data_IF_737927475952
#
_entry.id   IF_737927475952
#
_cell.length_a   1.000
_cell.length_b   1.000
_cell.length_c   1.000
_cell.angle_alpha   90.00
_cell.angle_beta   90.00
_cell.angle_gamma   90.00
#
_symmetry.space_group_name_H-M   'P 1'
#
loop_
_entity.id
_entity.type
_entity.pdbx_description
1 polymer ?
#
# COMPACT_ATOMS: atom_id res chain seq x y z
N UNK A 1 -54.71 -13.58 59.76
CA UNK A 1 -54.74 -12.53 59.10
C UNK A 1 -53.55 -12.16 58.49
N UNK A 2 -53.34 -12.72 57.17
CA UNK A 2 -52.78 -12.44 55.95
C UNK A 2 -52.59 -11.12 54.74
N UNK A 3 -51.15 -10.00 55.05
CA UNK A 3 -51.79 -8.70 54.23
C UNK A 3 -50.72 -9.29 52.46
N UNK A 4 -51.50 -8.99 51.38
CA UNK A 4 -50.87 -9.22 50.49
C UNK A 4 -50.38 -8.18 49.96
N UNK A 5 -48.88 -8.94 49.34
CA UNK A 5 -47.85 -7.67 48.75
C UNK A 5 -48.34 -7.42 47.54
N UNK A 6 -48.37 -6.03 47.01
CA UNK A 6 -48.39 -5.83 45.86
C UNK A 6 -46.72 -6.56 44.64
N UNK A 7 -47.33 -6.24 43.66
CA UNK A 7 -46.25 -6.37 42.58
C UNK A 7 -45.77 -4.79 42.18
N UNK A 8 -44.23 -4.56 41.52
CA UNK A 8 -43.98 -3.38 41.65
C UNK A 8 -43.33 -4.13 39.96
N UNK A 9 -44.15 -2.94 39.05
CA UNK A 9 -43.96 -2.84 37.65
C UNK A 9 -43.25 -1.63 37.49
N UNK A 10 -42.12 -2.11 36.69
CA UNK A 10 -41.25 -0.80 36.14
C UNK A 10 -40.61 -1.53 35.67
N UNK A 11 -41.18 -1.29 33.95
CA UNK A 11 -40.66 -1.45 32.61
C UNK A 11 -39.82 -0.09 32.01
N UNK A 12 -38.48 0.15 32.38
CA UNK A 12 -37.48 1.30 31.68
C UNK A 12 -37.21 0.13 31.06
N UNK A 13 -37.00 0.27 29.70
CA UNK A 13 -36.51 0.03 28.36
C UNK A 13 -35.84 0.86 28.09
N UNK A 14 -34.24 0.53 28.41
CA UNK A 14 -32.95 1.09 27.94
C UNK A 14 -32.49 0.53 26.52
N UNK A 15 -32.70 1.21 25.49
CA UNK A 15 -31.96 1.71 24.51
C UNK A 15 -30.81 1.85 24.56
N UNK A 16 -29.81 0.70 24.94
CA UNK A 16 -28.92 1.20 24.32
C UNK A 16 -28.21 1.79 22.95
N UNK A 17 -28.72 3.23 22.75
CA UNK A 17 -27.89 3.26 21.01
C UNK A 17 -26.19 2.79 21.60
N UNK A 18 -25.78 1.78 20.37
CA UNK A 18 -24.45 1.60 20.25
C UNK A 18 -24.29 3.11 19.41
N UNK A 19 -23.70 3.63 19.75
CA UNK A 19 -23.02 4.54 19.00
C UNK A 19 -21.71 4.03 18.16
N UNK A 20 -21.65 3.86 17.21
CA UNK A 20 -20.67 3.37 16.46
C UNK A 20 -19.55 4.84 16.31
N UNK A 21 -18.65 4.79 17.30
CA UNK A 21 -17.54 5.68 17.11
C UNK A 21 -16.60 5.44 16.18
N UNK A 22 -16.89 6.27 15.35
CA UNK A 22 -15.93 6.04 14.11
C UNK A 22 -14.50 6.51 14.50
N UNK A 23 -13.88 5.17 14.60
CA UNK A 23 -12.47 5.80 14.76
C UNK A 23 -11.79 6.75 14.14
N UNK A 24 -11.60 7.71 14.15
CA UNK A 24 -10.81 8.47 13.46
C UNK A 24 -9.64 7.89 13.41
N UNK A 25 -9.23 7.33 12.38
CA UNK A 25 -8.10 6.84 12.13
C UNK A 25 -7.00 7.62 11.04
N UNK A 26 -6.16 8.27 12.05
CA UNK A 26 -5.45 9.10 11.13
C UNK A 26 -4.85 9.09 10.11
N UNK A 27 -5.01 10.14 8.82
CA UNK A 27 -4.05 9.96 7.62
C UNK A 27 -2.66 9.63 7.73
N UNK A 28 -2.11 8.40 6.91
CA UNK A 28 -0.51 8.20 7.15
C UNK A 28 -0.57 9.11 6.13
N UNK A 29 -1.14 9.07 4.70
CA UNK A 29 -0.63 10.47 4.14
C UNK A 29 -1.81 11.43 3.69
N UNK A 30 -1.85 12.75 3.56
CA UNK A 30 -2.92 13.57 3.30
C UNK A 30 -2.31 14.27 1.98
N UNK A 31 -3.12 14.48 1.12
CA UNK A 31 -2.91 14.88 -0.44
C UNK A 31 -4.04 15.87 -0.38
N UNK A 32 -3.57 17.37 -0.43
CA UNK A 32 -4.37 18.29 -0.80
C UNK A 32 -3.92 19.05 -2.12
N UNK A 33 -5.19 19.37 -2.98
CA UNK A 33 -5.00 20.12 -4.20
C UNK A 33 -4.12 19.84 -5.47
N UNK A 34 -3.33 18.65 -5.38
CA UNK A 34 -2.21 17.94 -5.79
C UNK A 34 -2.27 18.01 -7.13
N UNK A 35 -1.10 18.76 -8.25
CA UNK A 35 -1.41 18.67 -9.52
C UNK A 35 0.20 18.00 -10.06
N UNK A 36 0.38 17.48 -10.77
CA UNK A 36 1.47 16.97 -11.76
C UNK A 36 1.09 16.83 -12.99
N UNK A 37 2.65 17.78 -13.50
CA UNK A 37 2.84 17.87 -14.63
C UNK A 37 4.23 16.73 -15.49
N UNK A 38 3.78 16.00 -16.28
CA UNK A 38 5.15 15.80 -17.21
C UNK A 38 5.41 16.78 -18.75
N UNK A 39 6.59 17.58 -18.46
CA UNK A 39 6.54 19.02 -19.39
C UNK A 39 5.47 19.77 -19.45
N UNK A 40 4.53 19.58 -20.96
CA UNK A 40 3.24 20.67 -20.89
C UNK A 40 2.00 19.37 -20.21
N UNK A 41 2.21 18.01 -20.70
CA UNK A 41 1.25 17.26 -20.30
C UNK A 41 0.78 17.10 -18.72
N UNK A 42 -0.45 17.84 -18.68
CA UNK A 42 -1.38 17.45 -17.13
C UNK A 42 -1.54 16.00 -16.52
N UNK A 43 -0.83 15.43 -15.75
CA UNK A 43 -1.41 14.25 -15.85
C UNK A 43 -1.79 13.89 -14.37
N UNK A 44 -1.69 14.20 -13.49
CA UNK A 44 -2.55 14.61 -11.90
C UNK A 44 -3.15 15.76 -12.20
N UNK A 45 -4.60 15.84 -11.80
CA UNK A 45 -5.50 17.07 -11.68
C UNK A 45 -5.82 16.99 -10.08
N UNK A 46 -6.42 18.16 -9.58
CA UNK A 46 -6.49 18.60 -8.41
C UNK A 46 -6.99 16.80 -7.44
N UNK A 47 -5.60 16.23 -7.49
CA UNK A 47 -5.91 15.17 -6.16
C UNK A 47 -5.94 15.43 -4.84
N UNK A 48 -7.11 15.19 -4.54
CA UNK A 48 -7.64 15.21 -3.17
C UNK A 48 -7.78 13.77 -1.92
N UNK A 49 -6.78 13.28 -1.76
CA UNK A 49 -6.91 12.02 -0.69
C UNK A 49 -6.34 11.50 0.54
N UNK A 50 -7.02 11.53 1.61
CA UNK A 50 -6.66 11.45 2.12
C UNK A 50 -6.54 9.55 2.99
N UNK A 51 -5.11 8.78 2.72
CA UNK A 51 -4.38 6.86 3.02
C UNK A 51 -4.44 7.17 4.60
N UNK A 52 -5.54 6.16 5.16
CA UNK A 52 -5.25 5.83 6.65
C UNK A 52 -4.05 5.27 6.92
N UNK A 53 -3.81 5.23 8.30
CA UNK A 53 -2.21 3.92 8.90
C UNK A 53 -3.32 3.00 8.98
N UNK A 54 -1.96 1.92 8.41
CA UNK A 54 -2.43 0.70 9.09
C UNK A 54 -3.48 -0.38 8.18
N UNK A 55 -3.62 -0.19 6.82
CA UNK A 55 -4.92 0.08 5.61
C UNK A 55 -4.18 -0.36 4.75
N UNK A 56 -5.06 -1.44 3.75
CA UNK A 56 -4.34 -1.09 2.40
C UNK A 56 -5.48 -0.53 1.74
N UNK A 57 -4.53 0.27 0.70
CA UNK A 57 -5.65 1.49 -0.16
C UNK A 57 -5.19 0.83 -1.42
N UNK A 58 -6.11 0.77 -2.23
CA UNK A 58 -6.03 0.23 -3.78
C UNK A 58 -6.02 1.08 -4.50
N UNK A 59 -5.50 1.78 -5.72
CA UNK A 59 -5.84 2.20 -6.89
C UNK A 59 -6.24 1.25 -7.99
N UNK A 60 -7.29 1.93 -8.44
CA UNK A 60 -7.33 0.85 -9.95
C UNK A 60 -8.38 1.81 -10.73
N UNK A 61 -8.39 1.80 -11.84
CA UNK A 61 -8.67 2.52 -13.05
C UNK A 61 -7.62 1.72 -14.01
N UNK A 62 -8.41 2.58 -15.86
CA UNK A 62 -7.89 2.26 -16.47
C UNK A 62 -6.20 2.70 -16.98
N UNK A 63 -5.48 1.78 -17.96
CA UNK A 63 -3.86 2.22 -18.32
C UNK A 63 -3.75 3.63 -18.26
N UNK A 64 -2.59 4.19 -18.11
CA UNK A 64 -2.34 5.68 -18.60
C UNK A 64 -3.25 6.53 -17.49
N UNK A 65 -3.97 6.10 -16.52
CA UNK A 65 -4.46 6.93 -15.59
C UNK A 65 -4.22 8.09 -14.64
N UNK A 66 -2.77 7.77 -14.44
CA UNK A 66 -2.18 8.15 -13.01
C UNK A 66 -2.37 7.78 -12.08
N UNK A 67 -2.57 6.63 -11.65
CA UNK A 67 -2.77 5.82 -10.95
C UNK A 67 -0.39 5.38 -9.74
N UNK A 68 -0.08 4.94 -11.26
CA UNK A 68 1.61 4.84 -10.67
C UNK A 68 2.64 5.99 -10.46
N UNK A 69 1.94 7.27 -11.25
CA UNK A 69 2.16 8.66 -11.20
C UNK A 69 1.94 9.06 -9.70
N UNK A 70 0.86 9.03 -9.31
CA UNK A 70 1.14 9.19 -7.76
C UNK A 70 1.33 8.24 -6.88
N UNK A 71 1.53 6.64 -6.85
CA UNK A 71 1.71 6.14 -6.24
C UNK A 71 3.73 6.62 -5.80
N UNK A 72 3.88 7.17 -7.22
CA UNK A 72 5.64 7.69 -7.03
C UNK A 72 6.07 9.10 -6.87
N UNK A 73 4.79 9.70 -6.83
CA UNK A 73 4.76 10.72 -6.13
C UNK A 73 5.00 11.01 -4.34
N UNK A 74 4.63 9.90 -3.85
CA UNK A 74 4.51 9.88 -2.44
C UNK A 74 6.03 9.81 -1.93
N UNK A 75 6.58 8.86 -2.40
CA UNK A 75 8.22 8.57 -2.37
C UNK A 75 9.20 9.22 -2.84
N UNK A 76 8.67 10.27 -3.65
CA UNK A 76 9.58 11.53 -4.63
C UNK A 76 10.57 10.39 -5.56
N UNK A 77 9.63 10.10 -6.56
CA UNK A 77 10.45 8.95 -7.56
C UNK A 77 10.93 10.34 -8.57
N UNK A 78 9.04 10.51 -8.98
CA UNK A 78 9.06 11.34 -9.42
C UNK A 78 10.21 12.56 -10.07
N UNK A 79 11.32 12.98 -9.11
CA UNK A 79 12.11 13.87 -8.84
C UNK A 79 12.95 13.52 -9.98
N UNK A 80 13.27 12.22 -10.55
CA UNK A 80 13.96 11.23 -11.37
C UNK A 80 13.59 11.57 -12.72
N UNK A 81 12.51 12.28 -12.92
CA UNK A 81 11.89 12.27 -14.34
C UNK A 81 12.12 14.12 -14.23
N UNK A 82 12.69 14.18 -16.00
CA UNK A 82 13.07 15.31 -16.35
C UNK A 82 11.83 15.35 -16.90
N UNK A 83 11.35 17.41 -16.53
CA UNK A 83 10.22 18.24 -16.94
C UNK A 83 9.09 17.51 -16.02
N UNK A 84 9.16 17.03 -14.92
CA UNK A 84 8.25 16.79 -13.94
C UNK A 84 8.02 17.61 -12.90
N UNK A 85 7.01 18.32 -13.05
CA UNK A 85 6.68 18.99 -11.86
C UNK A 85 5.28 18.90 -10.96
N UNK A 86 5.20 19.05 -9.88
CA UNK A 86 4.15 18.67 -8.79
C UNK A 86 3.64 20.23 -7.82
N UNK A 87 2.73 20.28 -8.04
CA UNK A 87 1.95 21.36 -6.98
C UNK A 87 1.36 21.05 -6.38
N UNK A 88 0.68 21.81 -5.15
CA UNK A 88 -0.18 21.26 -4.37
C UNK A 88 0.66 20.86 -3.11
N UNK A 89 0.08 20.15 -2.30
CA UNK A 89 0.29 19.23 -0.94
C UNK A 89 0.68 17.87 -0.56
N UNK A 90 1.61 17.59 0.32
CA UNK A 90 1.56 16.25 0.11
C UNK A 90 2.30 15.70 1.36
N UNK A 91 1.67 14.99 2.47
CA UNK A 91 2.16 15.19 3.64
C UNK A 91 1.72 13.83 4.38
N UNK A 92 3.48 13.35 4.69
CA UNK A 92 3.78 12.28 5.22
C UNK A 92 3.14 12.63 7.41
N UNK A 93 2.22 11.85 7.90
CA UNK A 93 1.98 12.47 9.32
C UNK A 93 2.35 13.77 9.54
N UNK A 94 1.96 14.22 8.65
CA UNK A 94 1.45 15.76 8.96
C UNK A 94 2.68 16.68 8.15
N UNK A 95 3.64 16.30 7.64
CA UNK A 95 4.98 16.53 7.53
C UNK A 95 4.90 16.78 6.03
N UNK A 96 5.30 17.98 5.60
CA UNK A 96 5.44 17.69 3.39
C UNK A 96 6.35 17.16 3.44
N UNK A 97 6.25 16.48 2.20
CA UNK A 97 7.11 15.81 1.58
C UNK A 97 8.12 16.20 0.96
N UNK A 98 7.52 17.47 0.06
CA UNK A 98 8.36 18.27 -1.17
C UNK A 98 8.64 19.86 -0.29
N UNK A 99 8.43 19.74 1.19
CA UNK A 99 9.03 21.20 1.58
C UNK A 99 10.96 20.46 2.18
N UNK A 100 11.14 20.67 3.69
CA UNK A 100 12.35 20.52 4.07
C UNK A 100 13.15 18.83 4.48
N UNK A 101 12.04 18.07 4.42
CA UNK A 101 12.46 16.47 4.65
C UNK A 101 13.48 16.18 3.43
N UNK A 102 14.25 15.35 4.54
CA UNK A 102 15.34 14.83 3.55
C UNK A 102 14.99 13.79 2.90
N UNK A 103 14.83 13.62 1.24
CA UNK A 103 14.93 12.36 0.22
C UNK A 103 15.03 11.04 0.81
N UNK A 104 16.14 10.93 1.69
CA UNK A 104 16.94 9.32 2.21
C UNK A 104 15.94 9.02 3.22
N UNK A 105 15.59 10.01 3.89
CA UNK A 105 14.73 9.50 4.98
C UNK A 105 13.23 9.39 4.63
N UNK A 106 12.75 10.47 3.78
CA UNK A 106 11.87 9.71 3.23
C UNK A 106 11.37 8.37 2.56
N UNK A 107 12.11 8.07 1.72
CA UNK A 107 12.75 6.89 0.98
C UNK A 107 13.03 5.70 2.01
N UNK A 108 13.48 6.16 3.06
CA UNK A 108 13.30 4.92 3.95
C UNK A 108 12.08 4.42 4.89
N UNK A 109 11.30 5.57 5.11
CA UNK A 109 10.23 5.57 5.73
C UNK A 109 9.54 4.89 4.39
N UNK A 110 9.65 5.30 3.34
CA UNK A 110 8.27 4.75 2.18
C UNK A 110 8.97 3.67 1.24
N UNK A 111 8.82 2.88 1.44
CA UNK A 111 9.18 1.88 0.50
C UNK A 111 8.87 1.60 -0.46
N UNK A 112 9.18 0.85 -1.34
CA UNK A 112 8.53 0.88 -2.93
C UNK A 112 9.26 -0.75 -3.90
N UNK A 113 7.92 -1.34 -4.16
CA UNK A 113 7.96 -2.47 -4.96
C UNK A 113 7.36 -2.61 -6.08
N UNK A 114 8.18 -2.65 -7.51
CA UNK A 114 8.04 -2.08 -8.50
C UNK A 114 6.85 -3.48 -9.30
N UNK A 115 6.45 -3.15 -10.30
CA UNK A 115 5.84 -4.12 -11.07
C UNK A 115 6.36 -5.09 -11.95
N UNK A 116 7.85 -4.78 -12.49
CA UNK A 116 8.59 -5.73 -12.28
C UNK A 116 9.74 -6.11 -11.79
N UNK A 117 9.63 -7.30 -10.94
CA UNK A 117 10.73 -7.92 -9.89
C UNK A 117 12.07 -7.52 -10.15
N UNK A 118 12.53 -6.55 -9.65
CA UNK A 118 14.25 -6.30 -10.21
C UNK A 118 14.84 -6.37 -8.71
N UNK A 119 15.42 -7.96 -8.56
CA UNK A 119 16.61 -8.41 -7.70
C UNK A 119 18.18 -7.50 -8.20
N UNK A 120 18.68 -7.13 -7.55
CA UNK A 120 20.23 -6.61 -7.50
C UNK A 120 20.32 -7.77 -8.05
N UNK A 121 22.01 -7.99 -9.01
CA UNK A 121 22.41 -9.30 -9.80
C UNK A 121 23.72 -9.44 -8.51
N UNK A 122 23.16 -9.51 -7.20
CA UNK A 122 24.17 -9.85 -6.14
C UNK A 122 23.27 -11.69 -5.69
N UNK A 123 23.74 -11.84 -4.40
CA UNK A 123 23.09 -13.41 -3.68
C UNK A 123 21.94 -12.53 -3.00
N UNK A 124 21.15 -13.89 -2.82
CA UNK A 124 19.67 -13.17 -1.98
C UNK A 124 20.17 -12.60 -0.90
N UNK A 125 21.17 -13.32 0.04
CA UNK A 125 21.46 -12.53 1.62
C UNK A 125 21.69 -11.31 0.92
N UNK A 126 22.66 -10.85 0.15
CA UNK A 126 23.15 -9.57 0.05
C UNK A 126 21.77 -8.24 -0.50
N UNK A 127 20.85 -9.26 -1.72
CA UNK A 127 19.73 -8.07 -1.55
C UNK A 127 19.13 -7.72 -0.38
N UNK A 128 19.10 -8.46 0.48
CA UNK A 128 18.23 -7.81 1.66
C UNK A 128 19.43 -7.40 2.67
N UNK A 129 20.75 -7.35 2.91
CA UNK A 129 21.38 -6.66 3.51
C UNK A 129 21.79 -5.46 3.30
N UNK A 130 21.46 -4.94 1.91
CA UNK A 130 21.74 -3.80 0.91
C UNK A 130 21.31 -2.86 1.92
N UNK A 131 19.97 -2.60 2.11
CA UNK A 131 19.37 -1.44 2.64
C UNK A 131 19.72 -1.14 4.22
N UNK A 132 20.07 -2.20 4.79
CA UNK A 132 20.21 -1.97 6.17
C UNK A 132 22.22 -1.57 6.46
N UNK A 133 23.03 -2.54 5.28
CA UNK A 133 24.43 -1.83 5.24
C UNK A 133 24.31 -0.58 4.86
N UNK A 134 23.74 0.17 3.94
CA UNK A 134 23.59 1.30 3.49
C UNK A 134 23.23 2.48 4.85
N UNK A 135 22.44 1.99 5.44
CA UNK A 135 22.03 2.68 6.96
C UNK A 135 23.05 2.22 8.07
N UNK A 136 24.40 2.15 7.83
CA UNK A 136 24.86 1.87 8.83
C UNK A 136 24.88 0.77 9.82
N UNK A 137 24.53 -0.25 9.69
CA UNK A 137 24.50 -1.46 9.87
C UNK A 137 25.89 -2.37 9.50
N UNK A 138 26.65 -2.52 10.90
CA UNK A 138 27.83 -3.47 10.45
C UNK A 138 27.91 -4.73 10.23
N UNK A 139 26.99 -5.12 11.71
CA UNK A 139 27.10 -5.81 12.74
C UNK A 139 26.74 -7.13 11.87
N UNK A 140 27.60 -8.48 11.40
CA UNK A 140 27.11 -9.36 10.59
C UNK A 140 25.93 -10.10 11.43
N UNK A 141 26.21 -10.26 12.86
CA UNK A 141 24.84 -11.21 13.29
C UNK A 141 23.53 -10.05 13.40
N UNK A 142 23.73 -8.76 13.38
CA UNK A 142 22.51 -8.15 13.79
C UNK A 142 21.97 -8.05 11.50
N UNK A 143 22.58 -8.34 11.04
CA UNK A 143 22.35 -8.00 9.39
C UNK A 143 21.87 -9.70 9.30
N UNK A 144 22.28 -11.08 10.04
CA UNK A 144 21.86 -12.29 9.91
C UNK A 144 20.33 -12.63 10.30
N UNK A 145 19.91 -11.70 11.15
CA UNK A 145 18.87 -11.48 11.91
C UNK A 145 18.12 -10.54 11.36
N UNK A 146 18.36 -9.56 10.45
CA UNK A 146 17.21 -8.64 9.93
C UNK A 146 16.99 -9.25 8.16
N UNK A 147 17.86 -10.22 7.93
CA UNK A 147 18.19 -11.29 6.54
C UNK A 147 16.93 -12.09 6.72
N UNK A 148 16.80 -13.28 8.37
CA UNK A 148 16.13 -13.91 8.19
C UNK A 148 14.38 -13.47 8.75
N UNK A 149 14.80 -12.58 9.24
CA UNK A 149 13.12 -11.94 9.81
C UNK A 149 12.67 -11.36 8.46
N UNK A 150 13.40 -10.46 7.82
CA UNK A 150 12.82 -10.30 6.42
C UNK A 150 11.91 -10.80 5.41
N UNK A 151 12.65 -12.46 5.31
CA UNK A 151 12.43 -13.00 4.51
C UNK A 151 11.65 -13.85 4.79
N UNK A 152 11.14 -14.37 6.57
CA UNK A 152 10.17 -14.91 6.46
C UNK A 152 8.93 -13.79 7.21
N UNK A 153 9.27 -12.99 6.97
CA UNK A 153 7.79 -11.62 6.89
C UNK A 153 7.47 -11.61 5.21
N UNK A 154 8.18 -11.86 4.46
CA UNK A 154 7.58 -11.86 2.92
C UNK A 154 7.63 -13.79 2.69
N UNK A 155 7.57 -14.42 3.01
CA UNK A 155 6.98 -15.72 3.15
C UNK A 155 7.60 -16.99 2.23
N UNK A 156 9.14 -16.17 2.17
CA UNK A 156 10.02 -17.10 1.87
C UNK A 156 11.22 -17.97 2.01
N UNK A 157 11.32 -17.80 3.20
CA UNK A 157 12.41 -18.36 4.03
C UNK A 157 12.44 -19.51 3.76
N UNK A 158 11.59 -20.20 3.83
CA UNK A 158 11.99 -21.99 4.04
C UNK A 158 12.05 -22.42 2.47
N UNK A 159 11.77 -21.38 1.40
CA UNK A 159 12.27 -21.68 0.33
C UNK A 159 13.55 -21.53 0.12
N UNK A 160 14.63 -20.59 0.69
CA UNK A 160 15.60 -19.91 0.04
C UNK A 160 16.84 -20.30 0.98
N UNK A 161 16.39 -20.52 2.19
CA UNK A 161 17.50 -20.58 3.86
C UNK A 161 18.65 -21.33 3.62
N UNK A 162 18.58 -22.64 2.20
CA UNK A 162 19.77 -23.46 2.29
C UNK A 162 20.64 -22.60 0.67
N UNK A 163 20.02 -21.73 0.53
CA UNK A 163 20.99 -20.98 -1.16
C UNK A 163 20.95 -19.68 -0.93
N UNK A 164 21.00 -19.19 0.60
CA UNK A 164 21.32 -17.30 0.75
C UNK A 164 22.39 -16.59 -0.03
N UNK A 165 23.46 -17.52 -0.30
CA UNK A 165 24.26 -17.39 -0.99
C UNK A 165 24.12 -17.64 -2.63
N UNK A 166 23.44 -17.74 -2.85
CA UNK A 166 23.02 -18.16 -4.26
C UNK A 166 22.53 -16.69 -5.20
N UNK A 167 22.86 -16.55 -6.53
CA UNK A 167 22.44 -15.56 -7.03
C UNK A 167 20.78 -15.18 -7.17
N UNK A 168 20.37 -14.27 -6.89
CA UNK A 168 18.90 -13.69 -6.38
C UNK A 168 18.25 -14.25 -8.12
N UNK A 169 18.69 -13.69 -9.21
CA UNK A 169 18.13 -13.61 -10.46
C UNK A 169 17.86 -14.73 -10.79
N UNK A 170 18.55 -16.37 -10.04
CA UNK A 170 18.00 -17.84 -10.61
C UNK A 170 16.95 -17.98 -10.03
N UNK A 171 16.20 -17.21 -8.83
CA UNK A 171 15.09 -17.25 -8.73
C UNK A 171 13.76 -17.33 -9.55
N UNK A 172 12.67 -17.99 -9.53
CA UNK A 172 11.34 -18.08 -10.51
C UNK A 172 10.93 -16.29 -9.90
N UNK A 173 9.97 -15.81 -11.45
CA UNK A 173 9.32 -14.63 -11.09
C UNK A 173 9.01 -14.09 -9.73
N UNK A 174 7.76 -14.80 -9.39
CA UNK A 174 7.06 -15.03 -8.15
C UNK A 174 7.66 -15.25 -6.73
N UNK A 175 9.20 -15.53 -6.86
CA UNK A 175 10.12 -15.72 -5.42
C UNK A 175 10.85 -14.68 -5.83
N UNK A 176 11.66 -13.67 -6.97
CA UNK A 176 12.26 -12.67 -7.18
C UNK A 176 11.13 -11.48 -6.28
N UNK A 177 9.72 -11.66 -6.73
CA UNK A 177 9.18 -10.54 -6.64
C UNK A 177 8.94 -10.59 -4.51
N UNK A 178 8.66 -11.58 -4.12
CA UNK A 178 8.72 -11.94 -2.60
C UNK A 178 9.72 -11.62 -2.30
N UNK A 179 11.08 -11.78 -2.92
CA UNK A 179 12.91 -11.01 -2.57
C UNK A 179 12.57 -9.49 -2.24
N UNK A 180 11.96 -9.02 -3.57
CA UNK A 180 12.10 -7.59 -3.71
C UNK A 180 10.75 -6.77 -2.45
N UNK A 181 10.19 -7.61 -2.39
CA UNK A 181 9.25 -7.03 -1.01
C UNK A 181 9.98 -7.49 0.30
N UNK A 182 10.93 -8.72 0.57
CA UNK A 182 11.71 -8.86 1.73
C UNK A 182 12.64 -7.83 1.96
N UNK A 183 13.59 -7.39 0.51
CA UNK A 183 14.81 -6.22 0.67
C UNK A 183 13.60 -4.87 0.77
N UNK A 184 12.73 -4.43 0.59
CA UNK A 184 11.57 -3.18 1.37
C UNK A 184 11.62 -3.37 2.69
N UNK A 185 10.93 -4.54 3.09
CA UNK A 185 10.80 -4.62 4.24
C UNK A 185 12.30 -4.54 5.60
N UNK A 186 13.11 -5.01 4.61
CA UNK A 186 14.68 -5.03 5.54
C UNK A 186 14.88 -4.04 6.13
N UNK A 187 14.31 -2.32 5.76
CA UNK A 187 14.76 -1.33 6.54
C UNK A 187 13.97 -0.82 7.17
N UNK A 188 12.59 -1.91 7.90
CA UNK A 188 11.24 -0.88 8.39
C UNK A 188 11.16 -0.10 8.00
N UNK A 189 10.37 -0.05 6.77
CA UNK A 189 9.51 0.71 6.35
C UNK A 189 8.33 1.43 7.26
N UNK A 190 7.71 3.06 7.12
CA UNK A 190 5.94 2.85 7.79
C UNK A 190 5.12 2.35 6.77
N UNK A 191 5.25 2.90 5.38
CA UNK A 191 4.69 2.39 4.14
C UNK A 191 5.30 1.51 3.12
N UNK A 192 4.34 0.85 2.80
CA UNK A 192 4.87 -0.14 1.33
C UNK A 192 3.79 0.28 0.16
N UNK A 193 4.48 0.89 -0.74
CA UNK A 193 4.33 1.10 -2.46
C UNK A 193 4.45 0.01 -2.85
N UNK A 194 3.40 -0.33 -3.90
CA UNK A 194 3.11 -1.27 -4.57
C UNK A 194 2.60 -1.63 -5.52
N UNK A 195 3.58 -0.67 -7.06
CA UNK A 195 3.07 -1.08 -8.47
C UNK A 195 2.95 -2.26 -8.86
N UNK A 196 1.41 -2.54 -9.04
CA UNK A 196 1.17 -3.77 -9.84
C UNK A 196 1.98 -5.26 -9.53
N UNK A 197 2.04 -5.60 -8.33
CA UNK A 197 3.21 -6.34 -7.78
C UNK A 197 2.68 -7.54 -8.33
N UNK A 198 2.03 -8.30 -8.84
CA UNK A 198 1.19 -9.64 -9.23
C UNK A 198 1.07 -9.57 -10.88
N UNK A 199 1.30 -8.49 -11.93
CA UNK A 199 0.92 -8.36 -13.06
C UNK A 199 1.19 -9.89 -13.66
N UNK A 200 2.83 -9.81 -13.47
CA UNK A 200 3.52 -10.34 -14.63
C UNK A 200 3.58 -12.44 -13.54
N UNK A 201 3.27 -12.42 -12.70
CA UNK A 201 3.33 -13.77 -11.98
C UNK A 201 1.89 -14.55 -12.37
N UNK A 202 2.17 -16.04 -12.40
CA UNK A 202 1.70 -17.16 -12.32
C UNK A 202 0.03 -17.25 -10.91
N UNK A 203 -0.99 -17.54 -11.21
CA UNK A 203 -1.73 -17.48 -10.52
C UNK A 203 -1.44 -17.71 -9.20
N UNK A 204 -0.13 -18.74 -8.73
CA UNK A 204 0.06 -19.53 -7.66
C UNK A 204 0.62 -18.68 -6.85
N UNK A 205 2.17 -18.01 -7.48
CA UNK A 205 2.68 -16.58 -7.16
C UNK A 205 1.73 -15.31 -6.86
N UNK A 206 0.83 -15.56 -6.99
CA UNK A 206 0.07 -13.95 -7.15
C UNK A 206 -0.89 -14.50 -5.98
N UNK A 207 -1.47 -15.80 -5.53
CA UNK A 207 -1.91 -15.75 -4.38
C UNK A 207 -1.20 -15.53 -3.23
N UNK A 208 0.49 -16.32 -3.11
CA UNK A 208 1.05 -16.09 -2.38
C UNK A 208 1.27 -14.56 -1.84
N UNK A 209 1.77 -13.23 -2.72
CA UNK A 209 1.59 -12.28 -2.68
C UNK A 209 -0.14 -11.53 -1.81
N UNK A 210 -0.56 -12.01 -2.32
CA UNK A 210 -2.09 -11.37 -1.87
C UNK A 210 -2.15 -11.88 -0.71
N UNK A 211 -1.80 -13.27 0.28
CA UNK A 211 -1.66 -13.70 1.44
C UNK A 211 -0.90 -12.90 2.08
N UNK A 212 0.41 -12.76 1.31
CA UNK A 212 1.96 -11.63 2.02
C UNK A 212 1.18 -10.37 2.42
N UNK A 213 0.56 -9.39 1.24
CA UNK A 213 -0.19 -8.00 1.72
C UNK A 213 -1.09 -8.21 2.83
N UNK A 214 -2.29 -9.43 2.99
CA UNK A 214 -3.05 -9.80 4.04
C UNK A 214 -2.58 -9.66 5.56
N UNK A 215 -1.09 -10.20 5.28
CA UNK A 215 -0.51 -10.55 6.50
C UNK A 215 0.47 -9.37 7.02
N UNK A 216 0.64 -8.11 6.25
CA UNK A 216 1.59 -7.52 6.66
C UNK A 216 0.60 -6.02 7.18
N UNK A 217 -0.42 -6.06 6.44
CA UNK A 217 -1.91 -4.70 6.73
C UNK A 217 -1.58 -4.51 8.25
N UNK A 218 -0.91 -5.25 8.94
CA UNK A 218 -1.20 -4.77 10.24
C UNK A 218 0.19 -3.84 11.20
N UNK A 219 0.80 -4.45 10.29
CA UNK A 219 1.75 -3.47 10.90
C UNK A 219 2.78 -2.53 9.86
N UNK A 220 2.17 -2.65 8.56
CA UNK A 220 2.74 -1.38 7.51
C UNK A 220 1.29 -0.85 7.01
N UNK A 221 1.06 0.43 6.40
CA UNK A 221 0.49 1.34 5.67
C UNK A 221 0.98 0.41 4.15
N UNK A 222 -0.11 -0.14 3.39
CA UNK A 222 0.40 -0.36 2.09
C UNK A 222 -0.64 0.19 0.92
N UNK A 223 -0.10 0.80 0.22
CA UNK A 223 -0.60 1.58 -1.07
C UNK A 223 -0.67 0.76 -2.30
N UNK A 224 -1.31 -0.05 -3.20
CA UNK A 224 -0.75 -1.10 -4.04
C UNK A 224 -1.76 -0.66 -5.42
N UNK A 225 -1.20 -0.84 -6.40
CA UNK A 225 -1.42 0.10 -7.87
C UNK A 225 -1.63 -1.25 -8.49
N UNK A 226 -3.28 -1.59 -8.56
CA UNK A 226 -3.99 -2.65 -9.66
C UNK A 226 -4.62 -2.45 -10.59
N UNK A 227 -5.00 -3.27 -11.99
CA UNK A 227 -5.69 -2.97 -13.15
C UNK A 227 -6.95 -4.30 -12.99
N UNK A 228 -6.75 -5.22 -11.58
CA UNK A 228 -7.34 -6.07 -11.46
C UNK A 228 -8.38 -5.90 -10.03
N UNK A 229 -9.50 -5.69 -10.80
CA UNK A 229 -10.58 -5.52 -9.75
C UNK A 229 -10.91 -6.35 -8.41
N UNK A 230 -10.64 -7.86 -9.03
CA UNK A 230 -10.99 -9.06 -7.64
C UNK A 230 -10.05 -8.85 -6.81
N UNK A 231 -8.41 -8.61 -7.53
CA UNK A 231 -7.29 -8.13 -6.26
C UNK A 231 -7.58 -6.98 -5.44
N UNK A 232 -8.03 -5.93 -5.92
CA UNK A 232 -8.63 -4.77 -5.11
C UNK A 232 -9.53 -5.26 -4.25
N UNK A 233 -10.77 -5.71 -4.58
CA UNK A 233 -11.74 -6.13 -3.54
C UNK A 233 -11.29 -7.52 -2.47
N UNK A 234 -10.07 -8.40 -2.95
CA UNK A 234 -9.53 -9.32 -2.01
C UNK A 234 -8.61 -8.39 -0.97
N UNK A 235 -7.69 -7.77 -1.35
CA UNK A 235 -6.89 -7.35 -0.30
C UNK A 235 -6.73 -6.21 0.22
N UNK A 236 -7.38 -5.02 -0.33
CA UNK A 236 -7.88 -3.60 0.22
C UNK A 236 -8.96 -3.28 0.93
N UNK A 237 -8.52 -2.32 2.35
CA UNK A 237 -9.69 -1.75 3.15
C UNK A 237 -10.38 -0.94 2.10
N UNK A 238 -9.21 -0.08 1.56
CA UNK A 238 -10.24 1.50 0.68
C UNK A 238 -9.68 0.96 -0.95
N UNK A 239 -10.47 1.69 -1.86
CA UNK A 239 -10.25 1.91 -3.11
C UNK A 239 -10.58 3.27 -3.88
N UNK A 240 -9.29 3.73 -4.39
CA UNK A 240 -9.63 4.62 -5.16
C UNK A 240 -9.54 4.51 -6.81
N UNK A 241 -10.84 4.78 -7.64
CA UNK A 241 -10.96 4.85 -8.78
C UNK A 241 -10.31 6.04 -9.31
N UNK A 242 -9.72 5.94 -10.20
CA UNK A 242 -8.52 6.91 -11.21
C UNK A 242 -9.39 6.71 -12.63
N UNK A 243 -9.50 7.60 -12.98
CA UNK A 243 -9.83 8.00 -14.58
C UNK A 243 -9.15 9.43 -15.10
N UNK A 244 -8.67 9.41 -16.63
CA UNK A 244 -7.73 10.50 -16.96
C UNK A 244 -7.04 11.64 -15.89
N UNK A 245 -6.38 11.22 -15.02
CA UNK A 245 -5.99 12.11 -13.83
C UNK A 245 -6.65 12.88 -12.99
N UNK A 246 -7.83 11.70 -12.95
CA UNK A 246 -8.72 12.39 -11.39
C UNK A 246 -8.86 11.14 -10.68
N UNK A 247 -9.04 11.17 -9.26
CA UNK A 247 -9.05 10.35 -8.27
C UNK A 247 -11.37 10.75 -8.40
N UNK A 248 -11.52 10.33 -9.40
CA UNK A 248 -13.38 9.58 -9.28
C UNK A 248 -13.89 9.49 -8.48
N UNK A 249 -13.46 8.56 -7.43
CA UNK A 249 -14.11 7.99 -5.90
C UNK A 249 -12.99 7.45 -5.43
N UNK A 250 -13.57 7.72 -3.90
CA UNK A 250 -12.57 7.01 -2.97
C UNK A 250 -13.30 6.09 -1.96
N UNK A 251 -13.47 5.26 -1.46
CA UNK A 251 -14.39 4.86 -0.35
C UNK A 251 -13.77 3.26 0.13
N UNK A 252 -14.68 2.94 1.18
CA UNK A 252 -14.01 1.53 1.52
C UNK A 252 -14.62 0.53 0.55
N UNK A 253 -13.96 -0.52 0.09
CA UNK A 253 -13.99 -1.36 -1.15
C UNK A 253 -14.83 -2.18 -1.18
N UNK A 254 -15.59 -2.76 -0.06
CA UNK A 254 -16.75 -3.38 -0.27
C UNK A 254 -18.12 -2.29 -0.54
N UNK A 255 -17.97 -1.10 -0.44
CA UNK A 255 -18.99 0.14 -0.67
C UNK A 255 -18.73 0.49 -2.08
N UNK A 256 -17.54 0.65 -2.85
CA UNK A 256 -17.09 1.08 -3.99
C UNK A 256 -17.66 0.03 -5.24
N UNK A 257 -17.54 -0.86 -4.74
CA UNK A 257 -18.10 -2.71 -5.31
C UNK A 257 -19.20 -2.30 -5.67
N UNK A 258 -19.76 -2.71 -4.29
CA UNK A 258 -21.45 -2.80 -4.16
C UNK A 258 -22.72 -1.49 -4.92
N UNK A 259 -21.71 -0.32 -4.42
CA UNK A 259 -22.73 0.75 -4.34
C UNK A 259 -21.88 2.07 -4.59
N UNK A 260 -21.73 1.83 -5.96
CA UNK A 260 -20.49 3.51 -6.42
C UNK A 260 -21.59 4.47 -6.79
N UNK A 261 -21.01 5.84 -5.77
CA UNK A 261 -21.94 6.79 -5.70
C UNK A 261 -21.53 7.70 -7.25
N UNK A 262 -20.50 7.60 -8.03
CA UNK A 262 -19.84 7.79 -9.15
C UNK A 262 -20.49 7.46 -10.28
N UNK A 263 -21.08 7.33 -11.43
CA UNK A 263 -21.34 6.92 -12.70
C UNK A 263 -20.12 6.15 -13.14
N UNK A 264 -19.38 7.09 -13.23
CA UNK A 264 -18.11 6.97 -14.22
C UNK A 264 -17.31 5.35 -13.57
N UNK A 265 -17.57 5.28 -12.23
CA UNK A 265 -17.06 4.00 -10.99
C UNK A 265 -18.12 3.08 -11.23
N UNK A 266 -19.24 3.16 -11.57
CA UNK A 266 -20.24 1.52 -11.72
C UNK A 266 -19.70 1.62 -13.56
N UNK A 267 -19.65 1.93 -14.06
CA UNK A 267 -19.88 2.11 -15.41
C UNK A 267 -17.99 1.59 -15.61
N UNK A 268 -17.25 1.58 -14.97
CA UNK A 268 -16.25 1.10 -14.93
C UNK A 268 -15.87 -0.48 -14.19
N UNK A 269 -16.63 -0.47 -13.13
CA UNK A 269 -16.65 -2.01 -12.39
C UNK A 269 -17.78 -2.89 -13.28
N UNK A 270 -18.68 -2.44 -13.77
CA UNK A 270 -19.57 -3.47 -14.54
C UNK A 270 -18.97 -3.48 -16.07
N UNK A 271 -17.92 -3.05 -16.51
CA UNK A 271 -17.17 -3.33 -17.71
C UNK A 271 -18.04 -2.62 -18.91
N UNK A 272 -18.82 -1.22 -18.93
CA UNK A 272 -19.49 -0.89 -20.00
C UNK A 272 -18.81 0.32 -20.16
N UNK A 273 -17.45 0.68 -19.90
CA UNK A 273 -16.49 1.22 -19.84
C UNK A 273 -16.19 1.62 -21.28
N UNK A 274 -16.01 2.28 -22.41
CA UNK A 274 -15.84 2.23 -23.64
C UNK A 274 -16.26 3.46 -24.40
#
# INVERSE_FOLDING_TARGET
MFTPIKPFHNTSSFAQSISHEEKTTMAKFAIHDMDLYYNTFHALKNINLELPEHQVSAFIGPSGCGKSTLLKSLNRMNDLVEGCKITGDIRLDGEDIYGDMDVNLLRKRVGMVFQKANPFPMSIYDNIAYGPRTHGIRSKAKLDEIVESSLRDAAIWDEVKDRLNKSALGMSGGQQQRLCIARALAVQPEVLLMDEPTSALDPISTSKVEDLVMSLKNDYTIIIVTHNMQQATRVSDRTAFFLLGEVVEYAETEKLFSNPQDKRTEDYISGRFG
#
